data_IF_707677110110
#
_entry.id   IF_707677110110
#
_cell.length_a   1.000
_cell.length_b   1.000
_cell.length_c   1.000
_cell.angle_alpha   90.00
_cell.angle_beta   90.00
_cell.angle_gamma   90.00
#
_symmetry.space_group_name_H-M   'P 1'
#
loop_
_entity.id
_entity.type
_entity.pdbx_description
1 polymer ?
#
# COMPACT_ATOMS: atom_id res chain seq x y z
N UNK A 1 20.56 -2.32 -7.66
CA UNK A 1 19.04 -2.38 -7.01
C UNK A 1 17.68 -2.47 -7.21
N UNK A 2 17.18 -2.18 -8.07
CA UNK A 2 15.87 -2.84 -8.60
C UNK A 2 15.66 -4.47 -9.04
N UNK A 3 16.74 -4.81 -9.51
CA UNK A 3 16.74 -6.30 -9.69
C UNK A 3 16.56 -7.30 -8.38
N UNK A 4 17.05 -6.58 -7.77
CA UNK A 4 16.68 -7.46 -5.79
C UNK A 4 15.47 -7.56 -5.41
N UNK A 5 14.38 -5.95 -5.86
CA UNK A 5 13.52 -6.17 -5.28
C UNK A 5 12.62 -7.34 -5.93
N UNK A 6 12.86 -7.52 -7.61
CA UNK A 6 12.05 -8.69 -8.47
C UNK A 6 11.95 -10.23 -7.82
N UNK A 7 13.38 -10.25 -7.18
CA UNK A 7 13.31 -12.00 -6.68
C UNK A 7 13.39 -12.10 -5.28
N UNK A 8 13.46 -11.07 -4.42
CA UNK A 8 12.71 -11.40 -2.80
C UNK A 8 11.87 -12.43 -2.86
N UNK A 9 12.08 -13.11 -2.15
CA UNK A 9 11.10 -13.96 -1.67
C UNK A 9 10.13 -13.25 -1.14
N UNK A 10 9.20 -13.79 -0.82
CA UNK A 10 7.97 -13.43 -0.22
C UNK A 10 8.01 -12.63 1.00
N UNK A 11 8.43 -13.73 2.16
CA UNK A 11 8.49 -13.48 3.22
C UNK A 11 9.70 -13.09 3.63
N UNK A 12 10.65 -11.90 2.90
CA UNK A 12 11.50 -11.20 3.49
C UNK A 12 11.38 -9.39 3.69
N UNK A 13 12.18 -8.69 4.45
CA UNK A 13 12.38 -7.27 4.59
C UNK A 13 12.04 -6.61 3.22
N UNK A 14 12.43 -6.50 2.22
CA UNK A 14 12.51 -6.08 0.34
C UNK A 14 11.04 -6.75 0.23
N UNK A 15 10.66 -8.05 0.03
CA UNK A 15 9.42 -8.49 -0.27
C UNK A 15 7.96 -7.73 0.37
N UNK A 16 8.16 -7.64 1.72
CA UNK A 16 7.50 -6.20 1.85
C UNK A 16 7.42 -5.06 1.76
N UNK A 17 8.40 -4.46 1.19
CA UNK A 17 8.53 -3.04 0.85
C UNK A 17 7.94 -3.02 -0.61
N UNK A 18 8.10 -4.24 -1.50
CA UNK A 18 7.94 -4.10 -2.94
C UNK A 18 5.97 -4.63 -3.26
N UNK A 19 5.66 -5.06 -2.07
CA UNK A 19 4.35 -5.60 -1.99
C UNK A 19 3.55 -4.19 -1.30
N UNK A 20 3.81 -3.40 -0.67
CA UNK A 20 3.47 -2.62 -0.30
C UNK A 20 3.66 -1.58 -1.21
N UNK A 21 4.66 -1.24 -2.41
CA UNK A 21 4.59 -0.36 -3.33
C UNK A 21 3.76 -0.85 -4.69
N UNK A 22 3.31 -1.92 -4.56
CA UNK A 22 2.45 -2.36 -5.59
C UNK A 22 1.40 -2.22 -4.75
N UNK A 23 0.93 -2.69 -3.94
CA UNK A 23 -0.45 -2.17 -2.66
C UNK A 23 -1.15 -0.60 -3.25
N UNK A 24 0.42 0.40 -3.47
CA UNK A 24 0.08 1.72 -3.51
C UNK A 24 -0.64 2.02 -4.82
N UNK A 25 0.24 1.51 -5.72
CA UNK A 25 -0.07 2.10 -6.73
C UNK A 25 -1.73 2.15 -7.47
N UNK A 26 -2.49 1.58 -6.81
CA UNK A 26 -4.18 1.59 -7.74
C UNK A 26 -4.73 2.60 -6.80
N UNK A 27 -4.34 3.08 -5.55
CA UNK A 27 -4.47 4.04 -5.13
C UNK A 27 -3.87 5.62 -5.59
N UNK A 28 -2.72 5.41 -5.73
CA UNK A 28 -1.98 6.47 -6.51
C UNK A 28 -2.54 6.86 -7.88
N UNK A 29 -2.48 5.72 -8.40
CA UNK A 29 -3.32 6.19 -10.22
C UNK A 29 -4.74 6.29 -9.94
N UNK A 30 -5.67 6.28 -9.08
CA UNK A 30 -6.71 6.49 -8.88
C UNK A 30 -7.12 7.96 -8.17
N UNK A 31 -5.46 8.73 -7.68
CA UNK A 31 -6.10 9.98 -6.44
C UNK A 31 -5.44 10.71 -7.89
N UNK A 32 -4.57 10.36 -8.47
CA UNK A 32 -3.88 11.35 -9.40
C UNK A 32 -5.16 11.74 -10.73
N UNK A 33 -5.66 11.24 -10.66
CA UNK A 33 -6.35 10.56 -11.65
C UNK A 33 -7.86 11.51 -11.41
N UNK A 34 -8.03 12.62 -10.05
CA UNK A 34 -8.93 12.84 -9.67
C UNK A 34 -10.24 11.96 -8.59
N UNK A 35 -10.12 10.79 -8.87
CA UNK A 35 -11.42 9.60 -8.61
C UNK A 35 -11.90 10.44 -7.06
N UNK A 36 -10.80 11.05 -5.99
CA UNK A 36 -11.18 12.01 -4.59
C UNK A 36 -12.66 12.70 -4.70
N UNK A 37 -12.59 13.66 -6.10
CA UNK A 37 -13.95 14.11 -6.22
C UNK A 37 -15.36 13.31 -5.99
N UNK A 38 -15.35 11.90 -6.33
CA UNK A 38 -16.32 10.84 -6.59
C UNK A 38 -16.69 10.40 -5.09
N UNK A 39 -15.82 10.64 -3.90
CA UNK A 39 -16.32 10.80 -2.72
C UNK A 39 -17.21 11.90 -2.25
N UNK A 40 -17.65 12.71 -2.34
CA UNK A 40 -18.59 13.68 -2.40
C UNK A 40 -20.10 12.53 -2.20
N UNK A 41 -20.39 11.57 -2.36
CA UNK A 41 -21.66 11.09 -2.63
C UNK A 41 -21.30 10.35 -0.79
N UNK A 42 -20.16 10.38 -0.30
CA UNK A 42 -20.46 10.20 1.27
C UNK A 42 -21.41 10.93 2.18
N UNK A 43 -21.53 12.29 0.97
CA UNK A 43 -21.89 13.55 1.95
C UNK A 43 -23.31 13.92 1.12
N UNK A 44 -23.69 12.40 0.28
CA UNK A 44 -25.18 12.59 -0.35
C UNK A 44 -24.84 13.44 -1.60
N UNK A 45 -23.88 14.05 -2.64
CA UNK A 45 -23.53 15.20 -3.00
C UNK A 45 -23.02 14.18 -4.55
N UNK A 46 -23.50 14.25 -5.43
CA UNK A 46 -23.16 13.68 -6.64
C UNK A 46 -22.59 14.66 -7.91
N UNK A 47 -21.21 14.29 -8.43
CA UNK A 47 -20.30 15.19 -8.70
C UNK A 47 -21.12 15.55 -10.47
N UNK A 48 -21.26 16.93 -10.61
CA UNK A 48 -22.00 17.25 -12.19
C UNK A 48 -21.24 16.50 -12.66
N UNK A 49 -22.43 16.39 -13.98
CA UNK A 49 -21.82 15.52 -15.67
C UNK A 49 -21.84 14.14 -15.80
N UNK A 50 -21.49 13.50 -14.03
CA UNK A 50 -21.15 12.04 -13.83
C UNK A 50 -22.83 11.49 -13.90
N UNK A 51 -23.10 10.14 -14.21
CA UNK A 51 -24.20 9.65 -13.79
C UNK A 51 -24.40 8.51 -12.45
N UNK A 52 -25.17 9.22 -11.54
CA UNK A 52 -25.08 8.46 -10.05
C UNK A 52 -24.38 7.12 -10.12
N UNK A 53 -24.74 6.04 -10.53
CA UNK A 53 -24.30 5.12 -10.66
C UNK A 53 -22.89 5.07 -10.97
N UNK A 54 -22.52 5.50 -11.78
CA UNK A 54 -20.83 5.28 -12.60
C UNK A 54 -19.98 6.21 -10.88
N UNK A 55 -20.57 7.19 -11.01
CA UNK A 55 -19.96 8.11 -9.41
C UNK A 55 -20.13 7.25 -8.41
N UNK A 56 -20.85 6.42 -8.47
CA UNK A 56 -20.62 5.35 -6.95
C UNK A 56 -19.63 4.09 -7.46
N UNK A 57 -19.84 3.92 -8.29
CA UNK A 57 -18.21 2.79 -8.76
C UNK A 57 -17.03 3.76 -8.61
N UNK A 58 -16.68 5.00 -8.99
CA UNK A 58 -15.50 5.36 -9.00
C UNK A 58 -15.20 5.80 -7.26
N UNK A 59 -16.33 6.23 -6.72
CA UNK A 59 -16.39 6.54 -5.36
C UNK A 59 -15.59 5.09 -4.51
N UNK A 60 -16.75 4.14 -4.52
CA UNK A 60 -16.12 2.48 -3.77
C UNK A 60 -14.88 2.31 -4.36
N UNK A 61 -14.49 2.66 -5.45
CA UNK A 61 -12.65 1.79 -6.04
C UNK A 61 -12.00 2.89 -5.19
N UNK A 62 -12.31 3.60 -5.33
CA UNK A 62 -11.02 4.70 -4.73
C UNK A 62 -11.15 4.77 -3.21
N UNK A 63 -12.35 4.47 -2.70
CA UNK A 63 -12.48 4.04 -1.01
C UNK A 63 -11.96 2.97 -0.89
N UNK A 64 -11.90 1.84 -1.57
CA UNK A 64 -11.21 0.36 -1.24
C UNK A 64 -9.66 0.58 -1.77
N UNK A 65 -9.31 1.37 -2.72
CA UNK A 65 -7.88 1.43 -3.11
C UNK A 65 -7.12 2.41 -2.00
N UNK A 66 -7.86 3.43 -1.08
CA UNK A 66 -7.89 4.21 -0.24
C UNK A 66 -7.30 3.39 0.91
N UNK A 67 -8.51 2.91 1.16
CA UNK A 67 -8.47 1.70 2.88
C UNK A 67 -6.97 0.74 2.65
N UNK A 68 -7.11 0.12 1.40
CA UNK A 68 -5.93 -0.89 0.96
C UNK A 68 -4.29 0.18 1.32
N UNK A 69 -4.75 1.08 0.38
CA UNK A 69 -2.99 1.96 0.88
C UNK A 69 -3.00 1.77 2.24
N UNK A 70 -4.29 2.74 2.90
CA UNK A 70 -3.81 3.05 4.46
C UNK A 70 -3.38 2.41 5.01
N UNK A 71 -4.11 0.83 5.03
CA UNK A 71 -4.19 0.02 6.19
C UNK A 71 -2.75 -0.84 5.61
N UNK A 72 -2.77 -1.66 4.55
CA UNK A 72 -2.02 -3.03 4.15
C UNK A 72 -0.23 -2.00 3.67
N UNK A 73 -0.18 -0.81 3.30
CA UNK A 73 1.01 -0.28 3.04
C UNK A 73 1.90 -0.23 4.08
N UNK A 74 1.70 0.45 4.85
CA UNK A 74 1.94 1.19 6.17
C UNK A 74 2.74 -0.65 7.23
N UNK A 75 1.00 -1.00 7.21
CA UNK A 75 1.35 -2.40 7.98
C UNK A 75 2.83 -3.07 7.25
N UNK A 76 2.91 -3.52 6.16
CA UNK A 76 3.61 -3.99 5.59
C UNK A 76 5.37 -3.39 5.56
N UNK A 77 5.31 -1.98 5.57
CA UNK A 77 6.34 -1.43 6.03
C UNK A 77 7.08 -1.92 7.18
N UNK A 78 6.27 -1.58 8.46
CA UNK A 78 6.49 -2.06 9.87
C UNK A 78 6.58 -3.42 10.08
N UNK A 79 5.97 -4.35 9.21
CA UNK A 79 6.88 -6.16 9.52
C UNK A 79 8.23 -5.89 9.03
N UNK A 80 8.28 -4.91 7.79
CA UNK A 80 9.37 -5.02 6.52
C UNK A 80 11.17 -4.46 8.12
N UNK A 81 10.70 -3.12 8.40
CA UNK A 81 10.98 -2.83 9.21
C UNK A 81 11.71 -3.97 11.23
N UNK A 82 10.44 -4.41 11.04
CA UNK A 82 10.40 -5.45 12.41
C UNK A 82 11.52 -6.83 12.17
N UNK A 83 11.16 -7.14 11.01
CA UNK A 83 11.78 -8.22 10.28
C UNK A 83 13.37 -8.12 10.67
N UNK A 84 13.42 -6.80 9.62
CA UNK A 84 14.78 -6.61 9.32
C UNK A 84 16.04 -6.35 11.07
N UNK A 85 15.35 -5.59 11.90
CA UNK A 85 15.48 -5.58 13.39
C UNK A 85 16.33 -6.77 14.12
N UNK A 86 14.73 -7.78 13.62
CA UNK A 86 14.98 -9.02 14.23
C UNK A 86 16.33 -9.98 13.56
N UNK A 87 16.64 -9.71 12.84
CA UNK A 87 17.40 -10.27 11.36
C UNK A 87 19.11 -9.97 12.29
N UNK A 88 19.12 -8.34 12.42
CA UNK A 88 20.27 -7.65 12.38
C UNK A 88 20.25 -8.11 14.18
N UNK A 89 19.50 -8.20 15.42
CA UNK A 89 19.85 -8.66 15.95
C UNK A 89 20.58 -10.14 16.43
N UNK A 90 20.07 -11.26 15.70
CA UNK A 90 20.35 -12.33 15.34
C UNK A 90 21.67 -12.34 15.07
N UNK A 91 22.26 -11.59 14.12
CA UNK A 91 23.61 -11.32 13.74
C UNK A 91 24.26 -11.06 14.24
N UNK A 92 24.01 -10.00 15.32
CA UNK A 92 24.69 -9.35 16.82
C UNK A 92 25.19 -10.28 17.65
N UNK A 93 24.70 -11.45 18.27
CA UNK A 93 24.75 -12.66 18.87
C UNK A 93 25.32 -13.37 18.80
N UNK A 94 25.88 -13.49 17.24
CA UNK A 94 26.43 -14.19 16.56
C UNK A 94 27.84 -14.44 16.76
N UNK A 95 28.12 -12.63 16.91
CA UNK A 95 29.23 -12.32 16.89
C UNK A 95 30.09 -12.25 18.35
N UNK A 96 28.93 -12.48 19.12
CA UNK A 96 29.64 -12.39 20.61
C UNK A 96 29.83 -13.92 21.49
N UNK A 97 29.60 -14.99 20.80
CA UNK A 97 29.93 -15.82 21.31
C UNK A 97 31.22 -16.68 20.30
N UNK A 98 31.61 -16.04 19.74
CA UNK A 98 33.14 -16.26 19.18
C UNK A 98 34.51 -16.13 19.42
#
# INVERSE_FOLDING_TARGET
MIRSLFRAPIFSPLGFVRWAIVTSIPFVIAHLAGLRQYTSILSLTIPEGTPGQLAAWYAGFYLIAYVAFTLIAPTLLIAACVYALILRSFASLRMTSS
#
